data_IF_702498116924
#
_entry.id   IF_702498116924
#
_cell.length_a   1.000
_cell.length_b   1.000
_cell.length_c   1.000
_cell.angle_alpha   90.00
_cell.angle_beta   90.00
_cell.angle_gamma   90.00
#
_symmetry.space_group_name_H-M   'P 1'
#
loop_
_entity.id
_entity.type
_entity.pdbx_description
1 polymer ?
#
# COMPACT_ATOMS: atom_id res chain seq x y z
N UNK A 1 2.02 -6.38 -14.43
CA UNK A 1 1.01 -5.42 -14.20
C UNK A 1 1.67 -4.20 -13.89
N UNK A 2 0.78 -2.85 -14.52
CA UNK A 2 1.24 -1.78 -14.01
C UNK A 2 0.06 -2.12 -13.02
N UNK A 3 0.82 -1.32 -11.74
CA UNK A 3 0.64 -1.17 -10.60
C UNK A 3 -0.56 -0.74 -10.64
N UNK A 4 -1.98 -1.32 -9.83
CA UNK A 4 -3.30 0.09 -9.69
C UNK A 4 -3.20 1.22 -9.87
N UNK A 5 -2.23 1.73 -8.95
CA UNK A 5 -1.95 3.01 -8.81
C UNK A 5 -1.48 4.42 -9.73
N UNK A 6 -0.89 3.37 -10.79
CA UNK A 6 -0.26 4.37 -11.73
C UNK A 6 -1.79 4.20 -12.54
N UNK A 7 -2.51 3.05 -13.19
CA UNK A 7 -3.82 3.34 -13.67
C UNK A 7 -4.50 4.82 -13.20
N UNK A 8 -4.87 4.67 -11.93
CA UNK A 8 -5.50 5.43 -10.97
C UNK A 8 -5.13 7.07 -10.99
N UNK A 9 -3.74 7.10 -11.44
CA UNK A 9 -3.45 8.53 -11.28
C UNK A 9 -3.43 8.91 -12.86
N UNK A 10 -3.43 8.18 -14.00
CA UNK A 10 -3.67 8.68 -15.54
C UNK A 10 -5.11 8.88 -15.69
N UNK A 11 -6.55 8.38 -15.04
CA UNK A 11 -7.52 8.55 -15.02
C UNK A 11 -7.43 9.58 -14.22
N UNK A 12 -6.83 10.24 -13.39
CA UNK A 12 -7.31 11.30 -12.46
C UNK A 12 -6.84 12.50 -13.22
N UNK A 13 -5.55 12.46 -13.96
CA UNK A 13 -4.54 13.33 -14.82
C UNK A 13 -5.93 13.23 -16.06
N UNK A 14 -6.12 12.84 -16.84
CA UNK A 14 -7.28 12.46 -18.01
C UNK A 14 -8.57 13.40 -17.63
N UNK A 15 -9.15 13.44 -16.01
CA UNK A 15 -10.00 13.97 -15.42
C UNK A 15 -10.32 15.30 -15.16
N UNK A 16 -8.58 15.02 -14.81
CA UNK A 16 -8.53 17.34 -14.82
C UNK A 16 -8.50 18.02 -15.95
N UNK A 17 -7.93 17.11 -16.58
CA UNK A 17 -7.83 17.98 -18.56
C UNK A 17 -8.79 17.95 -19.28
N UNK A 18 -9.95 17.23 -18.91
CA UNK A 18 -11.10 17.34 -19.27
C UNK A 18 -11.85 18.62 -18.28
N UNK A 19 -11.71 18.96 -17.46
CA UNK A 19 -11.76 20.40 -16.59
C UNK A 19 -11.96 20.97 -17.22
N UNK A 20 -12.63 21.84 -17.99
CA UNK A 20 -12.98 23.43 -18.74
C UNK A 20 -13.46 24.62 -17.89
N UNK A 21 -13.21 25.61 -18.31
CA UNK A 21 -14.01 26.75 -17.23
C UNK A 21 -13.30 27.07 -15.65
N UNK A 22 -14.00 28.15 -15.54
CA UNK A 22 -13.28 28.90 -14.10
C UNK A 22 -14.35 29.50 -13.03
N UNK A 23 -15.57 28.62 -13.21
CA UNK A 23 -16.47 28.42 -12.47
C UNK A 23 -16.25 28.05 -11.26
N UNK A 24 -16.99 28.02 -9.66
CA UNK A 24 -16.42 27.83 -8.83
C UNK A 24 -16.22 25.74 -8.54
N UNK A 25 -17.66 25.41 -8.96
CA UNK A 25 -17.64 24.14 -8.71
C UNK A 25 -16.22 23.20 -9.65
N UNK A 26 -16.27 24.02 -11.18
CA UNK A 26 -15.03 23.24 -11.44
C UNK A 26 -13.98 23.19 -11.00
N UNK A 27 -13.69 24.78 -10.44
CA UNK A 27 -12.40 24.71 -10.02
C UNK A 27 -12.16 24.31 -8.76
N UNK A 28 -13.12 24.01 -7.87
CA UNK A 28 -13.36 22.95 -6.69
C UNK A 28 -13.10 21.59 -6.61
N UNK A 29 -13.96 20.98 -8.14
CA UNK A 29 -13.79 19.67 -8.98
C UNK A 29 -12.14 19.34 -8.86
N UNK A 30 -11.29 20.45 -9.64
CA UNK A 30 -9.99 20.24 -9.69
C UNK A 30 -9.02 19.89 -8.34
N UNK A 31 -9.22 20.75 -7.55
CA UNK A 31 -8.85 20.99 -6.02
C UNK A 31 -8.79 19.25 -5.97
N UNK A 32 -10.26 18.95 -5.62
CA UNK A 32 -10.65 17.59 -5.07
C UNK A 32 -10.29 16.70 -5.80
N UNK A 33 -9.55 16.79 -7.25
CA UNK A 33 -8.82 15.74 -8.18
C UNK A 33 -7.37 16.16 -7.78
N UNK A 34 -6.88 17.15 -7.46
CA UNK A 34 -5.06 16.71 -7.00
C UNK A 34 -5.34 16.21 -5.56
N UNK A 35 -6.53 16.53 -4.75
CA UNK A 35 -6.04 16.25 -3.42
C UNK A 35 -5.95 14.13 -3.52
N UNK A 36 -6.76 13.31 -4.49
CA UNK A 36 -6.98 12.55 -4.68
C UNK A 36 -5.34 11.68 -5.16
N UNK A 37 -5.23 12.63 -6.20
CA UNK A 37 -3.72 12.13 -6.99
C UNK A 37 -3.13 12.21 -5.61
N UNK A 38 -2.40 13.07 -4.72
CA UNK A 38 -1.84 13.29 -3.80
C UNK A 38 -2.10 11.85 -2.49
N UNK A 39 -3.40 11.26 -2.17
CA UNK A 39 -3.78 10.54 -1.84
C UNK A 39 -3.29 9.32 -2.02
N UNK A 40 -3.39 9.23 -3.58
CA UNK A 40 -2.86 7.56 -4.41
C UNK A 40 -1.53 7.44 -3.98
N UNK A 41 -0.44 8.96 -4.42
CA UNK A 41 0.57 8.62 -4.16
C UNK A 41 1.10 8.01 -2.84
N UNK A 42 0.70 8.74 -1.68
CA UNK A 42 0.55 8.70 -0.42
C UNK A 42 0.30 6.96 -0.06
N UNK A 43 -0.83 6.47 -0.55
CA UNK A 43 -0.83 5.31 -0.92
C UNK A 43 0.06 4.28 -0.84
N UNK A 44 0.55 4.66 -2.20
CA UNK A 44 1.57 3.74 -3.11
C UNK A 44 2.88 3.63 -1.98
N UNK A 45 2.97 5.03 -1.63
CA UNK A 45 4.45 4.82 -0.69
C UNK A 45 4.30 4.67 0.73
N UNK A 46 3.09 3.96 1.30
CA UNK A 46 2.66 4.20 2.49
C UNK A 46 3.15 2.56 3.09
N UNK A 47 4.44 2.60 4.04
CA UNK A 47 4.66 1.26 5.03
C UNK A 47 3.93 0.60 5.23
N UNK A 48 2.38 1.56 5.31
CA UNK A 48 1.33 0.04 6.01
C UNK A 48 1.28 -0.76 4.84
N UNK A 49 1.22 -1.20 3.89
CA UNK A 49 1.48 -1.74 2.76
C UNK A 49 2.63 -3.46 2.91
N UNK A 50 3.45 -3.26 3.86
CA UNK A 50 4.55 -4.09 4.67
C UNK A 50 3.80 -4.50 5.62
N UNK A 51 3.52 -5.72 5.60
CA UNK A 51 3.20 -6.44 6.24
C UNK A 51 3.87 -6.63 7.84
N UNK A 52 2.45 -6.25 8.85
CA UNK A 52 3.31 -6.08 10.18
C UNK A 52 4.32 -6.83 10.69
N UNK A 53 5.41 -6.74 11.23
CA UNK A 53 6.20 -7.30 11.43
C UNK A 53 5.49 -8.38 12.50
N UNK A 54 5.43 -10.12 12.34
CA UNK A 54 5.00 -11.09 13.31
C UNK A 54 6.26 -11.41 13.63
N UNK A 55 6.30 -10.86 15.06
CA UNK A 55 7.25 -11.27 15.76
C UNK A 55 6.75 -12.77 16.42
N UNK A 56 7.62 -13.43 15.99
CA UNK A 56 6.74 -15.33 16.99
C UNK A 56 7.10 -15.08 18.33
N UNK A 57 5.54 -15.21 18.88
CA UNK A 57 5.69 -15.08 20.21
C UNK A 57 6.77 -16.68 20.80
N UNK A 58 7.93 -15.85 21.52
CA UNK A 58 8.66 -17.28 21.62
C UNK A 58 8.35 -18.25 22.93
N UNK A 59 8.62 -19.16 21.82
CA UNK A 59 8.07 -21.01 21.98
C UNK A 59 9.25 -21.75 22.73
N UNK A 60 8.90 -22.35 24.16
CA UNK A 60 9.87 -22.87 24.92
C UNK A 60 11.10 -23.51 23.93
N UNK A 61 12.14 -23.64 23.93
CA UNK A 61 13.04 -24.36 23.44
C UNK A 61 12.93 -25.29 23.52
N UNK A 62 12.69 -26.10 21.97
CA UNK A 62 12.65 -27.61 22.21
C UNK A 62 14.21 -27.99 22.31
N UNK A 63 14.54 -28.34 23.21
CA UNK A 63 15.72 -29.22 23.81
C UNK A 63 16.47 -29.94 22.82
N UNK A 64 17.37 -29.79 22.78
CA UNK A 64 18.28 -30.92 21.56
C UNK A 64 18.10 -32.20 21.54
N UNK A 65 17.79 -32.45 20.47
CA UNK A 65 17.18 -34.06 20.21
C UNK A 65 18.97 -34.96 20.73
N UNK A 66 18.58 -35.56 21.89
CA UNK A 66 19.77 -36.82 21.89
C UNK A 66 19.64 -37.88 21.53
N UNK A 67 20.30 -38.44 20.14
CA UNK A 67 20.24 -39.95 20.29
C UNK A 67 21.23 -40.64 20.76
N UNK A 68 20.58 -41.67 21.28
CA UNK A 68 21.02 -42.43 22.24
C UNK A 68 20.90 -43.99 21.47
N UNK A 69 21.95 -44.44 20.69
CA UNK A 69 21.48 -45.81 20.53
C UNK A 69 21.85 -46.90 21.38
N UNK A 70 21.43 -48.04 21.08
CA UNK A 70 21.75 -49.59 21.66
C UNK A 70 22.06 -49.52 23.06
N UNK A 71 21.16 -50.88 23.24
CA UNK A 71 21.60 -51.81 23.68
C UNK A 71 20.33 -52.82 24.63
N UNK A 72 20.07 -53.98 24.63
CA UNK A 72 21.37 -55.50 23.94
C UNK A 72 20.28 -56.81 24.49
#
# INVERSE_FOLDING_TARGET
MPTDFASVHAHLESAQAELHGSDPITLHLREAIGTLMDAALRAQYSPQAQGGEVVPFPGPQRAASRPNSRHG
#
